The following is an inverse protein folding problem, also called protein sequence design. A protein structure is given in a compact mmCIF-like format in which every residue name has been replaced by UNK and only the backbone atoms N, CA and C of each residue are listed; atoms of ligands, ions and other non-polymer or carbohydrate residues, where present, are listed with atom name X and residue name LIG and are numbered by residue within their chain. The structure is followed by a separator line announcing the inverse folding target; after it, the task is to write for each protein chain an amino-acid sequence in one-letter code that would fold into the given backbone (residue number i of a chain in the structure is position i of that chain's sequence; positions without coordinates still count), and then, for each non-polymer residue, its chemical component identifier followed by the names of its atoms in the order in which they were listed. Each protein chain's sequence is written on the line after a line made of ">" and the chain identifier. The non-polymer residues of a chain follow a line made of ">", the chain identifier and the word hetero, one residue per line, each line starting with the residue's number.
data_IF_126865035383
#
_entry.id   IF_126865035383
#
_cell.length_a   1.000
_cell.length_b   1.000
_cell.length_c   1.000
_cell.angle_alpha   90.00
_cell.angle_beta   90.00
_cell.angle_gamma   90.00
#
_symmetry.space_group_name_H-M   'P 1'
#
loop_
_entity.id
_entity.type
_entity.pdbx_description
1 polymer ?
#
# COMPACT_ATOMS: atom_id res chain seq x y z
N UNK A 1 -49.09 12.60 6.54
CA UNK A 1 -48.40 13.32 6.01
C UNK A 1 -47.01 12.45 5.60
N UNK A 2 -46.59 12.62 4.72
CA UNK A 2 -45.82 11.56 3.86
C UNK A 2 -44.21 12.14 3.70
N UNK A 3 -43.67 11.69 4.10
CA UNK A 3 -41.96 12.21 4.64
C UNK A 3 -41.27 11.92 3.62
N UNK A 4 -41.22 12.08 2.21
CA UNK A 4 -40.52 11.90 1.63
C UNK A 4 -38.76 11.29 1.20
N UNK A 5 -38.31 10.14 1.28
CA UNK A 5 -37.38 10.41 1.42
C UNK A 5 -36.41 10.45 -0.01
N UNK A 6 -35.35 11.40 -0.26
CA UNK A 6 -34.50 11.48 -1.17
C UNK A 6 -34.39 10.27 -1.86
N UNK A 7 -34.51 10.71 -3.24
CA UNK A 7 -34.49 9.99 -4.23
C UNK A 7 -33.21 10.41 -4.94
N UNK A 8 -32.22 9.33 -4.58
CA UNK A 8 -30.68 9.35 -4.86
C UNK A 8 -31.20 8.76 -5.75
N UNK A 9 -30.58 9.47 -7.04
CA UNK A 9 -30.59 9.73 -8.81
C UNK A 9 -29.50 8.45 -9.23
N UNK A 10 -30.31 7.58 -9.39
CA UNK A 10 -29.77 6.19 -10.21
C UNK A 10 -28.66 7.15 -11.76
N UNK A 11 -28.54 8.44 -11.79
CA UNK A 11 -28.51 8.60 -12.57
C UNK A 11 -26.52 9.18 -12.78
N UNK A 12 -25.99 9.06 -11.39
CA UNK A 12 -24.31 9.36 -10.71
C UNK A 12 -24.08 7.67 -10.76
N UNK A 13 -24.74 6.65 -11.17
CA UNK A 13 -23.93 5.58 -10.97
C UNK A 13 -23.40 4.98 -12.73
N UNK A 14 -24.57 5.52 -13.31
CA UNK A 14 -24.31 5.75 -14.86
C UNK A 14 -22.63 6.51 -15.64
N UNK A 15 -22.71 7.83 -15.09
CA UNK A 15 -21.68 8.83 -15.80
C UNK A 15 -20.43 8.05 -15.06
N UNK A 16 -20.37 7.45 -13.52
CA UNK A 16 -18.84 7.15 -13.20
C UNK A 16 -18.80 5.62 -13.85
N UNK A 17 -19.45 5.14 -14.08
CA UNK A 17 -19.04 3.51 -15.05
C UNK A 17 -18.72 3.91 -16.20
N UNK A 18 -19.04 4.84 -17.25
CA UNK A 18 -18.74 5.29 -18.60
C UNK A 18 -17.26 6.11 -18.46
N UNK A 19 -17.52 6.63 -17.37
CA UNK A 19 -15.83 7.83 -17.52
C UNK A 19 -14.92 6.71 -16.98
N UNK A 20 -15.26 5.45 -15.79
CA UNK A 20 -14.28 4.66 -15.50
C UNK A 20 -13.28 3.71 -17.03
N UNK A 21 -14.62 3.03 -17.11
CA UNK A 21 -14.78 2.77 -18.68
C UNK A 21 -13.74 3.24 -20.16
N UNK A 22 -14.17 4.37 -19.85
CA UNK A 22 -13.23 5.62 -20.93
C UNK A 22 -11.68 5.56 -20.32
N UNK A 23 -11.41 5.57 -19.53
CA UNK A 23 -9.95 5.62 -18.73
C UNK A 23 -9.36 4.44 -18.98
N UNK A 24 -9.93 3.25 -18.68
CA UNK A 24 -9.08 2.01 -18.52
C UNK A 24 -8.98 1.91 -20.20
N UNK A 25 -9.76 2.17 -21.23
CA UNK A 25 -9.97 1.98 -22.30
C UNK A 25 -8.50 2.66 -22.84
N UNK A 26 -8.25 4.11 -22.23
CA UNK A 26 -6.91 4.89 -22.92
C UNK A 26 -5.74 4.27 -22.54
N UNK A 27 -5.65 3.49 -21.30
CA UNK A 27 -4.86 2.78 -20.68
C UNK A 27 -4.33 1.78 -21.33
N UNK A 28 -5.29 0.99 -21.63
CA UNK A 28 -5.36 -0.17 -22.44
C UNK A 28 -4.78 0.12 -24.01
N UNK A 29 -5.12 0.54 -24.95
CA UNK A 29 -4.55 1.68 -25.91
C UNK A 29 -2.93 2.03 -25.64
N UNK A 30 -2.75 2.75 -24.49
CA UNK A 30 -1.25 3.03 -24.78
C UNK A 30 -0.34 2.22 -24.45
N UNK A 31 -0.92 0.66 -23.70
CA UNK A 31 -0.52 -0.52 -23.71
C UNK A 31 -0.28 -1.12 -25.13
N UNK A 32 -1.25 -1.08 -26.00
CA UNK A 32 -1.23 -1.68 -26.86
C UNK A 32 -0.35 -1.12 -27.59
N UNK A 33 -0.30 0.02 -27.69
CA UNK A 33 1.05 0.98 -28.22
C UNK A 33 2.58 0.42 -27.75
N UNK A 34 2.84 0.72 -26.55
CA UNK A 34 3.78 0.49 -25.95
C UNK A 34 4.28 -1.25 -25.96
N UNK A 35 3.99 -1.81 -26.50
CA UNK A 35 4.28 -3.17 -27.14
C UNK A 35 4.32 -3.19 -28.13
N UNK A 36 3.68 -2.51 -29.30
CA UNK A 36 3.63 -2.66 -30.74
C UNK A 36 5.20 -2.02 -30.91
N UNK A 37 5.25 -1.09 -30.10
CA UNK A 37 6.91 -0.29 -30.75
C UNK A 37 8.14 -0.79 -29.28
N UNK A 38 7.73 -1.64 -28.72
CA UNK A 38 8.54 -2.50 -27.98
C UNK A 38 9.30 -1.44 -26.42
N UNK A 39 8.74 -0.79 -26.43
CA UNK A 39 9.05 -0.18 -25.19
C UNK A 39 9.49 -0.62 -23.79
N UNK A 40 8.90 -1.97 -23.98
CA UNK A 40 9.41 -3.08 -22.98
C UNK A 40 10.75 -3.57 -22.80
N UNK A 41 11.66 -3.20 -24.41
CA UNK A 41 13.13 -4.01 -23.84
C UNK A 41 13.94 -3.36 -22.88
N UNK A 42 14.03 -1.91 -22.90
CA UNK A 42 14.76 -1.23 -21.57
C UNK A 42 14.18 -2.05 -20.11
N UNK A 43 13.45 -2.78 -19.96
CA UNK A 43 12.47 -3.08 -18.54
C UNK A 43 12.96 -4.39 -18.56
N UNK A 44 13.54 -5.50 -19.11
CA UNK A 44 13.95 -6.65 -19.61
C UNK A 44 14.71 -7.30 -18.03
N UNK A 45 14.55 -7.60 -17.55
CA UNK A 45 15.26 -8.21 -16.34
C UNK A 45 15.04 -9.50 -15.96
N UNK A 46 15.36 -10.01 -14.78
CA UNK A 46 14.90 -11.36 -13.90
C UNK A 46 13.80 -11.26 -12.96
N UNK A 47 13.81 -12.27 -12.52
CA UNK A 47 12.77 -11.90 -10.61
C UNK A 47 13.58 -11.78 -9.79
N UNK A 48 14.84 -11.88 -10.02
CA UNK A 48 15.55 -11.78 -8.55
C UNK A 48 16.14 -10.37 -8.60
N UNK A 49 16.16 -9.63 -7.42
CA UNK A 49 16.11 -8.87 -7.19
C UNK A 49 18.03 -8.68 -7.25
N UNK A 50 18.56 -7.60 -7.91
CA UNK A 50 19.86 -7.55 -8.25
C UNK A 50 20.75 -7.32 -6.80
N UNK A 51 19.88 -6.26 -5.67
CA UNK A 51 20.62 -5.28 -5.10
C UNK A 51 20.41 -6.76 -3.39
N UNK A 52 19.16 -7.53 -3.74
CA UNK A 52 18.71 -8.28 -2.59
C UNK A 52 18.28 -7.82 -1.42
N UNK A 53 17.15 -6.48 -2.03
CA UNK A 53 16.42 -6.15 -0.80
C UNK A 53 15.09 -5.75 -1.13
N UNK A 54 14.11 -6.03 -0.04
CA UNK A 54 12.88 -6.03 -0.24
C UNK A 54 12.44 -4.19 0.51
N UNK A 55 11.90 -3.54 -0.03
CA UNK A 55 11.44 -2.35 0.03
C UNK A 55 9.79 -2.48 0.52
N UNK A 56 9.51 -2.08 1.52
CA UNK A 56 8.06 -2.01 2.38
C UNK A 56 7.98 -0.58 2.24
N UNK A 57 7.05 0.03 1.44
CA UNK A 57 6.52 1.44 1.60
C UNK A 57 4.93 1.54 0.81
N UNK A 58 4.77 3.10 1.24
CA UNK A 58 3.17 3.21 1.07
C UNK A 58 2.97 3.33 -0.11
N UNK A 59 1.56 3.05 -0.55
CA UNK A 59 0.88 3.32 -1.50
C UNK A 59 0.49 4.86 -2.12
N UNK A 60 1.11 5.55 -1.86
CA UNK A 60 1.01 7.30 -1.84
C UNK A 60 1.39 7.02 -3.63
N UNK A 61 0.81 7.81 -4.13
CA UNK A 61 0.88 8.31 -5.37
C UNK A 61 1.88 9.07 -5.58
N UNK A 62 2.43 9.67 -4.87
CA UNK A 62 3.83 10.73 -4.96
C UNK A 62 5.29 10.04 -4.70
N UNK A 63 5.01 8.52 -4.63
CA UNK A 63 6.35 7.56 -4.24
C UNK A 63 6.02 6.48 -5.67
N UNK A 64 5.37 6.50 -6.44
CA UNK A 64 5.46 5.77 -7.62
C UNK A 64 6.22 5.99 -8.39
N UNK A 65 6.84 7.27 -8.75
CA UNK A 65 8.22 7.43 -9.23
C UNK A 65 9.45 7.93 -8.18
N UNK A 66 8.86 8.63 -7.58
CA UNK A 66 10.31 9.79 -6.43
C UNK A 66 10.39 8.23 -5.72
N UNK A 67 10.15 7.77 -5.25
CA UNK A 67 10.72 6.61 -4.33
C UNK A 67 12.03 6.05 -5.44
N UNK A 68 11.52 4.99 -6.55
CA UNK A 68 13.07 4.44 -6.80
C UNK A 68 13.93 5.85 -7.51
N UNK A 69 13.38 6.82 -8.08
CA UNK A 69 14.37 7.57 -8.53
C UNK A 69 15.43 8.06 -7.39
N UNK A 70 14.54 8.55 -6.06
CA UNK A 70 15.51 9.42 -5.31
C UNK A 70 16.22 8.60 -4.55
N UNK A 71 16.25 7.10 -4.77
CA UNK A 71 16.79 5.82 -4.16
C UNK A 71 17.92 5.59 -5.36
N UNK A 72 18.28 5.78 -6.45
CA UNK A 72 18.87 5.32 -7.69
C UNK A 72 18.29 3.53 -8.19
N UNK A 73 17.00 3.31 -7.92
CA UNK A 73 16.80 2.21 -7.86
C UNK A 73 16.23 2.07 -9.30
N UNK A 74 16.19 0.80 -9.90
CA UNK A 74 15.80 0.91 -11.09
C UNK A 74 14.81 -0.86 -11.11
N UNK A 75 14.39 -0.83 -12.65
CA UNK A 75 13.14 -2.32 -12.52
C UNK A 75 14.76 -3.76 -12.44
N UNK A 76 14.03 -4.38 -11.64
CA UNK A 76 15.09 -5.57 -11.16
C UNK A 76 15.61 -5.71 -9.89
N UNK A 77 16.03 -3.63 -9.30
CA UNK A 77 17.36 -3.89 -8.51
C UNK A 77 16.88 -4.50 -7.07
N UNK A 78 14.78 -4.21 -6.61
CA UNK A 78 14.45 -4.48 -5.60
C UNK A 78 13.17 -5.36 -5.94
N UNK A 79 12.68 -5.95 -4.36
CA UNK A 79 11.43 -6.42 -4.36
C UNK A 79 9.95 -4.83 -3.71
N UNK A 80 9.62 -4.77 -4.42
CA UNK A 80 8.62 -3.37 -3.90
C UNK A 80 7.48 -3.73 -3.02
N UNK A 81 7.00 -3.59 -1.97
CA UNK A 81 5.98 -3.92 -1.36
C UNK A 81 5.21 -2.94 -1.23
N UNK A 82 4.14 -2.53 -0.99
CA UNK A 82 3.70 -1.48 -0.91
C UNK A 82 1.89 -1.41 -0.36
N UNK A 83 1.58 -0.74 0.68
CA UNK A 83 0.47 -0.77 0.99
C UNK A 83 0.01 0.62 1.71
N UNK A 84 -1.37 0.64 2.35
CA UNK A 84 -2.22 1.62 2.84
C UNK A 84 -0.92 2.20 4.17
N UNK A 85 -0.17 2.94 4.26
CA UNK A 85 0.90 3.57 5.36
C UNK A 85 2.19 2.65 5.11
N UNK A 86 2.84 1.98 4.32
CA UNK A 86 3.60 1.22 4.48
C UNK A 86 3.91 0.33 5.71
N UNK A 87 2.87 -0.41 6.42
CA UNK A 87 2.61 -0.83 7.50
C UNK A 87 2.52 -2.39 7.68
N UNK A 88 2.77 -3.36 9.08
CA UNK A 88 1.90 -4.33 9.02
C UNK A 88 0.91 -4.55 10.19
N UNK A 89 -0.32 -4.62 9.40
CA UNK A 89 -1.52 -4.41 10.27
C UNK A 89 -1.66 -5.55 10.62
N UNK A 90 -1.51 -6.82 10.13
CA UNK A 90 -1.53 -8.25 11.10
C UNK A 90 -0.20 -9.03 10.62
N UNK A 91 -0.05 -10.30 11.98
CA UNK A 91 1.15 -10.47 11.41
C UNK A 91 1.40 -11.81 10.55
N UNK A 92 0.32 -11.69 10.03
CA UNK A 92 -0.03 -13.27 9.04
C UNK A 92 -0.43 -12.08 7.89
N UNK A 93 -0.53 -11.18 8.09
CA UNK A 93 -0.89 -10.66 6.07
C UNK A 93 -0.38 -10.71 5.17
N UNK A 94 -0.50 -10.32 4.16
CA UNK A 94 -0.21 -10.13 2.75
C UNK A 94 1.62 -9.64 2.65
N UNK A 95 2.00 -8.59 3.39
CA UNK A 95 2.91 -8.11 3.53
C UNK A 95 4.07 -9.07 4.42
N UNK A 96 3.76 -9.90 5.36
CA UNK A 96 4.44 -10.60 5.60
C UNK A 96 4.73 -11.92 4.79
N UNK A 97 3.47 -12.46 4.48
CA UNK A 97 3.97 -13.35 3.11
C UNK A 97 4.65 -13.12 1.98
N UNK A 98 4.68 -11.82 1.54
CA UNK A 98 5.32 -11.29 0.60
C UNK A 98 6.65 -10.89 0.96
N UNK A 99 7.18 -10.59 2.27
CA UNK A 99 8.50 -10.64 2.85
C UNK A 99 9.21 -12.11 2.84
N UNK A 100 8.40 -13.03 3.48
CA UNK A 100 8.49 -14.12 3.01
C UNK A 100 9.08 -14.59 2.06
N UNK A 101 8.07 -14.81 0.81
CA UNK A 101 8.40 -14.88 -0.71
C UNK A 101 10.12 -14.50 -1.28
N UNK A 102 10.10 -13.07 -0.69
CA UNK A 102 11.01 -12.21 -1.17
C UNK A 102 12.23 -13.40 -0.27
N UNK A 103 12.46 -13.62 0.87
CA UNK A 103 13.55 -13.80 1.68
C UNK A 103 14.07 -15.39 1.00
N UNK A 104 12.88 -16.33 1.58
CA UNK A 104 12.91 -17.82 1.50
C UNK A 104 13.15 -17.89 -0.30
N UNK A 105 12.47 -17.58 -1.18
CA UNK A 105 12.71 -17.51 -2.88
C UNK A 105 12.90 -16.93 -3.96
N UNK A 106 13.30 -15.67 -3.27
CA UNK A 106 14.19 -14.37 -4.59
C UNK A 106 15.55 -14.00 -3.81
N UNK A 107 15.80 -14.51 -2.16
CA UNK A 107 17.32 -14.38 -1.87
C UNK A 107 17.77 -13.01 -1.80
N UNK A 108 16.50 -12.09 -0.98
CA UNK A 108 16.72 -10.80 -0.07
C UNK A 108 16.78 -11.17 1.44
N UNK A 109 17.94 -10.29 1.58
CA UNK A 109 18.73 -10.06 2.78
C UNK A 109 18.88 -9.05 3.87
N UNK A 110 17.95 -7.61 3.36
CA UNK A 110 17.82 -6.95 3.71
C UNK A 110 16.40 -6.09 3.49
N UNK A 111 15.75 -6.18 3.93
CA UNK A 111 14.22 -5.44 4.43
C UNK A 111 14.51 -3.94 4.45
N UNK A 112 13.99 -2.44 3.65
CA UNK A 112 13.57 -1.48 3.98
C UNK A 112 12.39 -1.24 4.51
N UNK A 113 12.39 -0.40 5.65
CA UNK A 113 11.07 0.35 6.09
C UNK A 113 10.97 1.88 5.34
N UNK A 114 10.41 2.33 4.36
CA UNK A 114 9.96 3.45 4.38
C UNK A 114 8.95 4.09 4.20
N UNK A 115 8.29 4.69 5.51
CA UNK A 115 7.16 5.58 5.76
C UNK A 115 7.44 7.05 4.53
N UNK A 116 6.77 7.96 4.50
CA UNK A 116 6.75 9.15 4.08
C UNK A 116 6.02 10.60 5.04
N UNK A 117 6.60 11.83 4.48
CA UNK A 117 6.08 12.93 5.50
C UNK A 117 4.39 13.14 4.89
N UNK A 118 3.56 13.74 5.49
CA UNK A 118 2.44 13.71 4.87
C UNK A 118 1.22 12.74 4.69
N UNK A 119 1.22 11.87 5.55
CA UNK A 119 0.79 10.62 4.77
C UNK A 119 -0.69 10.40 5.32
N UNK A 120 -1.42 10.03 4.62
CA UNK A 120 -2.90 9.88 4.70
C UNK A 120 -3.33 9.27 5.77
N UNK A 121 -2.77 7.75 5.56
CA UNK A 121 -2.78 6.90 6.61
C UNK A 121 -2.44 7.66 8.31
N UNK A 122 -1.49 7.98 8.44
CA UNK A 122 -1.40 8.93 9.90
C UNK A 122 -2.68 9.10 10.43
N UNK A 123 -3.31 9.84 9.86
CA UNK A 123 -4.66 10.36 10.87
C UNK A 123 -5.86 9.95 9.94
N UNK A 124 -5.95 8.57 9.84
CA UNK A 124 -7.05 7.71 9.38
C UNK A 124 -8.05 7.43 10.69
N UNK A 125 -9.41 7.57 11.03
CA UNK A 125 -10.40 7.34 11.81
C UNK A 125 -11.18 5.91 11.30
N UNK A 126 -11.18 5.10 11.57
CA UNK A 126 -12.08 3.66 12.07
C UNK A 126 -13.12 4.40 11.94
N UNK A 127 -13.94 5.45 12.53
CA UNK A 127 -15.35 5.72 12.43
C UNK A 127 -15.59 6.41 11.72
N UNK A 128 -14.58 7.44 11.06
CA UNK A 128 -14.85 8.04 9.82
C UNK A 128 -14.76 7.16 8.52
N UNK A 129 -13.45 6.34 8.12
CA UNK A 129 -14.11 5.49 7.51
C UNK A 129 -15.42 4.31 7.35
N UNK A 130 -15.77 3.97 8.33
CA UNK A 130 -16.84 3.16 8.28
C UNK A 130 -18.18 3.90 7.99
N UNK A 131 -18.15 5.41 8.30
CA UNK A 131 -19.28 6.62 7.92
C UNK A 131 -19.07 6.80 6.31
N UNK A 132 -18.18 6.91 6.14
CA UNK A 132 -17.70 6.61 4.26
C UNK A 132 -18.34 5.46 3.78
N UNK A 133 -18.32 4.28 4.47
CA UNK A 133 -18.96 3.18 3.88
C UNK A 133 -20.14 2.81 4.10
N UNK A 134 -20.92 3.39 5.14
CA UNK A 134 -22.45 3.45 5.23
C UNK A 134 -22.72 4.85 3.93
N UNK A 135 -22.04 5.74 3.84
CA UNK A 135 -22.41 7.04 3.06
C UNK A 135 -22.52 6.12 1.46
N UNK A 136 -22.14 5.25 1.14
CA UNK A 136 -21.53 4.50 -0.11
C UNK A 136 -22.49 3.05 -0.13
N UNK A 137 -23.43 2.95 0.63
CA UNK A 137 -24.55 1.78 0.48
C UNK A 137 -24.46 0.21 1.55
N UNK A 138 -23.52 0.36 2.59
CA UNK A 138 -22.72 -0.57 3.18
C UNK A 138 -23.80 -0.36 4.26
N UNK A 139 -24.63 -1.36 4.87
CA UNK A 139 -25.77 -1.40 5.38
C UNK A 139 -25.12 -1.46 7.43
N UNK A 140 -25.77 -1.18 8.08
CA UNK A 140 -25.36 -1.03 9.35
C UNK A 140 -25.09 -2.81 9.82
N UNK A 141 -26.18 -3.45 9.23
CA UNK A 141 -26.04 -4.80 10.18
C UNK A 141 -24.80 -5.58 9.30
N UNK A 142 -24.47 -4.76 8.28
CA UNK A 142 -23.11 -5.64 8.00
C UNK A 142 -21.82 -6.07 8.47
N UNK A 143 -21.82 -4.27 8.65
CA UNK A 143 -21.22 -3.95 10.25
C UNK A 143 -20.64 -4.86 11.15
N UNK A 144 -21.62 -4.72 11.58
CA UNK A 144 -21.45 -5.63 12.80
C UNK A 144 -21.93 -7.03 13.08
N UNK A 145 -22.36 -7.28 11.62
CA UNK A 145 -22.15 -8.72 11.46
C UNK A 145 -20.56 -9.00 11.57
N UNK A 146 -19.69 -8.41 10.76
CA UNK A 146 -18.41 -8.53 10.42
C UNK A 146 -17.91 -8.73 12.21
N UNK A 147 -18.45 -7.29 12.87
CA UNK A 147 -17.58 -7.50 13.99
C UNK A 147 -17.80 -9.17 15.52
N UNK A 148 -18.95 -9.28 14.85
CA UNK A 148 -19.10 -10.44 15.52
C UNK A 148 -18.63 -11.62 14.88
N UNK A 149 -18.11 -11.66 13.80
CA UNK A 149 -16.83 -12.34 13.12
C UNK A 149 -15.70 -12.39 13.70
N UNK A 150 -15.44 -11.33 14.17
CA UNK A 150 -14.21 -11.20 15.00
C UNK A 150 -13.22 -9.76 14.47
N UNK A 151 -13.70 -8.66 13.29
CA UNK A 151 -13.30 -7.68 12.78
C UNK A 151 -13.36 -7.02 13.94
N UNK A 152 -11.99 -6.44 14.12
CA UNK A 152 -11.45 -5.35 15.29
C UNK A 152 -11.89 -3.98 13.88
N UNK A 153 -12.32 -3.83 13.30
CA UNK A 153 -12.42 -2.08 12.83
C UNK A 153 -11.76 -0.92 13.49
N UNK A 154 -12.00 -1.12 14.61
CA UNK A 154 -11.57 0.09 15.39
C UNK A 154 -10.06 0.09 15.46
N UNK A 155 -9.07 -1.16 15.53
CA UNK A 155 -7.96 -1.32 15.50
C UNK A 155 -7.29 -1.34 14.09
N UNK A 156 -8.32 -2.02 13.20
CA UNK A 156 -7.45 -2.59 11.64
C UNK A 156 -7.66 -1.19 10.80
N UNK A 157 -9.05 -0.20 11.35
CA UNK A 157 -8.57 1.06 10.25
C UNK A 157 -8.24 2.23 11.11
N UNK A 158 -7.50 2.09 11.95
CA UNK A 158 -7.31 3.21 12.80
C UNK A 158 -5.70 3.52 11.96
N UNK A 159 -5.22 5.03 11.83
CA UNK A 159 -3.95 5.50 11.29
C UNK A 159 -3.08 5.59 12.73
N UNK A 160 -1.94 5.55 12.60
CA UNK A 160 -0.68 4.87 13.34
C UNK A 160 -0.18 6.58 13.98
N UNK A 161 -1.03 7.72 13.85
CA UNK A 161 -0.98 8.82 14.35
C UNK A 161 0.60 9.39 14.51
N UNK A 162 1.68 8.52 14.40
CA UNK A 162 3.21 8.99 14.36
C UNK A 162 3.77 8.12 14.06
N UNK A 163 4.43 8.83 12.39
CA UNK A 163 5.12 8.38 11.42
C UNK A 163 6.49 7.33 12.01
N UNK A 164 7.25 8.15 12.59
CA UNK A 164 8.41 7.68 13.22
C UNK A 164 8.13 6.33 14.27
N UNK A 165 7.37 6.43 15.07
CA UNK A 165 7.00 5.54 15.79
C UNK A 165 6.40 4.34 15.02
N UNK A 166 5.43 4.45 13.96
CA UNK A 166 4.91 3.57 13.25
C UNK A 166 5.67 2.58 12.37
N UNK A 167 6.99 3.32 12.25
CA UNK A 167 8.59 2.84 11.23
C UNK A 167 9.09 1.91 12.44
N UNK A 168 9.26 2.48 13.64
CA UNK A 168 10.04 1.38 14.43
C UNK A 168 8.88 0.33 14.76
N UNK A 169 7.68 0.31 14.85
CA UNK A 169 6.58 -0.60 14.98
C UNK A 169 6.71 -1.30 14.18
N UNK A 170 6.69 -1.33 12.81
CA UNK A 170 7.19 -2.11 11.70
C UNK A 170 8.32 -2.72 11.69
N UNK A 171 9.35 -2.15 11.88
CA UNK A 171 10.60 -2.61 11.86
C UNK A 171 10.67 -3.52 13.37
N UNK A 172 10.32 -3.53 14.17
CA UNK A 172 10.47 -4.35 15.55
C UNK A 172 9.29 -5.83 14.73
N UNK A 173 7.89 -5.31 14.35
CA UNK A 173 7.43 -6.11 13.61
C UNK A 173 7.77 -7.43 12.93
N UNK A 174 8.77 -7.03 12.12
CA UNK A 174 9.51 -7.87 11.00
C UNK A 174 10.85 -8.84 11.68
N UNK A 175 11.37 -8.16 12.68
CA UNK A 175 12.59 -8.46 13.40
C UNK A 175 12.03 -9.56 14.10
N UNK A 176 10.81 -9.35 15.25
CA UNK A 176 10.76 -10.20 16.11
C UNK A 176 9.53 -11.69 15.39
N UNK A 177 9.47 -11.39 14.30
CA UNK A 177 8.59 -12.49 13.43
C UNK A 177 9.11 -13.70 13.25
N UNK A 178 8.36 -14.57 13.90
CA UNK A 178 8.75 -16.33 14.20
C UNK A 178 9.16 -17.13 12.83
N UNK A 179 8.96 -16.57 11.79
CA UNK A 179 9.05 -16.93 10.78
C UNK A 179 10.03 -16.19 9.65
N UNK A 180 10.76 -14.99 9.93
CA UNK A 180 11.79 -14.24 9.29
C UNK A 180 13.20 -14.69 10.37
N UNK A 181 13.93 -15.55 9.10
CA UNK A 181 15.62 -15.71 9.84
C UNK A 181 16.33 -14.41 10.76
N UNK A 182 17.14 -14.71 11.72
CA UNK A 182 17.70 -13.51 12.46
C UNK A 182 18.71 -13.03 11.68
N UNK A 183 19.42 -13.24 10.53
CA UNK A 183 20.19 -12.89 9.41
C UNK A 183 19.85 -11.97 8.69
N UNK A 184 18.64 -11.83 8.30
CA UNK A 184 17.87 -10.67 7.83
C UNK A 184 18.10 -9.61 8.25
N UNK A 185 18.99 -8.08 8.03
CA UNK A 185 19.12 -7.29 8.30
C UNK A 185 17.55 -6.11 8.05
N UNK A 186 17.36 -5.45 9.00
CA UNK A 186 16.25 -4.57 8.90
C UNK A 186 15.80 -2.98 9.55
N UNK A 187 15.79 -2.18 8.43
CA UNK A 187 16.45 -0.72 8.65
C UNK A 187 14.70 0.29 8.67
N UNK A 188 14.85 1.08 8.97
CA UNK A 188 13.20 1.88 9.56
C UNK A 188 13.89 3.65 8.62
N UNK A 189 13.64 4.17 7.30
CA UNK A 189 13.68 5.21 7.09
C UNK A 189 12.15 6.15 6.83
N UNK A 190 12.10 7.57 6.71
CA UNK A 190 10.97 8.28 6.25
C UNK A 190 11.47 9.23 5.04
N UNK A 191 10.94 9.28 4.05
CA UNK A 191 11.24 9.88 2.76
C UNK A 191 10.36 11.01 2.76
N UNK A 192 11.07 12.22 2.63
CA UNK A 192 10.01 13.75 2.53
C UNK A 192 9.20 13.46 0.42
N UNK A 193 7.56 13.72 0.71
CA UNK A 193 7.16 12.98 -0.37
C UNK A 193 7.16 14.04 -1.16
N UNK A 194 8.03 15.55 -1.16
CA UNK A 194 8.73 16.61 -1.69
C UNK A 194 9.41 16.12 -2.83
N UNK A 195 10.95 16.54 -1.66
CA UNK A 195 12.15 16.37 -2.18
C UNK A 195 12.88 15.12 -2.47
N UNK A 196 12.21 13.95 -2.22
CA UNK A 196 12.87 12.43 -1.93
C UNK A 196 14.13 12.41 -1.02
N UNK A 197 14.15 13.12 0.16
CA UNK A 197 15.32 13.02 0.98
C UNK A 197 14.84 11.89 2.12
N UNK A 198 16.21 10.89 2.42
CA UNK A 198 15.89 9.78 3.36
C UNK A 198 16.04 10.14 4.46
N UNK A 199 15.77 10.48 5.70
CA UNK A 199 15.86 10.38 6.64
C UNK A 199 15.96 8.80 7.57
N UNK A 200 16.52 8.27 8.27
CA UNK A 200 17.04 6.80 8.95
C UNK A 200 15.92 7.74 10.29
N UNK A 201 15.23 6.64 10.94
CA UNK A 201 14.95 5.75 11.63
C UNK A 201 15.79 5.40 13.05
N UNK A 202 15.94 5.58 14.18
CA UNK A 202 16.90 4.87 14.95
C UNK A 202 16.13 4.28 15.91
#
# INVERSE_FOLDING_TARGET
>A
MDAGLPKYSLRNSFHSKKVRKRMIDEILKYNKQFVDEKGYERFITTKYPDKKIAILSCMDTRLTELLPAALGIKNGDVKMIKNAGGIISHPFGSVIRSLLVAIYELGVTEVMVIAHSDCGACHMSSEQMIAHMKARGIKQETIDMMRFCGVDFESWLYGFGDTEKSVRQTVDAILNHPLIPHDIRVSGYIIDSVTGELTPVE
#
